data_IF_056506738179
#
_entry.id   IF_056506738179
#
_cell.length_a   1.000
_cell.length_b   1.000
_cell.length_c   1.000
_cell.angle_alpha   90.00
_cell.angle_beta   90.00
_cell.angle_gamma   90.00
#
_symmetry.space_group_name_H-M   'P 1'
#
loop_
_entity.id
_entity.type
_entity.pdbx_description
1 polymer ?
#
# COMPACT_ATOMS: atom_id res chain seq x y z
N UNK A 1 33.24 -5.58 -16.99
CA UNK A 1 33.30 -4.16 -16.57
C UNK A 1 31.89 -2.94 -16.05
N UNK A 2 30.91 -3.37 -17.28
CA UNK A 2 29.58 -2.29 -17.00
C UNK A 2 28.75 -3.18 -16.32
N UNK A 3 28.74 -4.66 -15.82
CA UNK A 3 28.40 -5.12 -15.16
C UNK A 3 28.30 -4.73 -13.46
N UNK A 4 29.67 -5.09 -13.06
CA UNK A 4 30.20 -4.39 -11.87
C UNK A 4 29.88 -3.47 -11.57
N UNK A 5 30.08 -2.12 -12.69
CA UNK A 5 29.39 -1.07 -12.28
C UNK A 5 28.08 -0.47 -11.59
N UNK A 6 27.51 -1.25 -12.61
CA UNK A 6 25.65 -1.44 -12.16
C UNK A 6 25.96 -2.07 -11.04
N UNK A 7 26.24 -2.88 -10.63
CA UNK A 7 26.30 -3.37 -9.34
C UNK A 7 26.94 -2.39 -8.07
N UNK A 8 27.89 -1.83 -8.00
CA UNK A 8 28.74 -0.77 -7.42
C UNK A 8 27.38 0.50 -7.25
N UNK A 9 27.13 0.99 -8.55
CA UNK A 9 25.88 1.62 -8.60
C UNK A 9 24.93 1.27 -7.68
N UNK A 10 23.90 -0.09 -7.87
CA UNK A 10 22.90 -0.21 -7.03
C UNK A 10 23.28 -0.08 -5.40
N UNK A 11 24.29 -0.75 -5.19
CA UNK A 11 24.79 -1.05 -4.13
C UNK A 11 25.24 0.06 -3.30
N UNK A 12 25.59 1.05 -3.82
CA UNK A 12 25.82 2.51 -2.94
C UNK A 12 23.95 3.31 -2.40
N UNK A 13 23.10 2.35 -3.35
CA UNK A 13 22.21 3.12 -2.54
C UNK A 13 21.14 2.20 -1.05
N UNK A 14 21.75 1.33 -0.95
CA UNK A 14 21.85 -0.09 -0.16
C UNK A 14 22.12 1.12 1.74
N UNK A 15 22.84 1.93 1.40
CA UNK A 15 23.04 2.32 3.04
C UNK A 15 22.27 3.59 3.09
N UNK A 16 21.41 3.82 2.04
CA UNK A 16 20.59 5.54 1.78
C UNK A 16 19.25 5.16 2.37
N UNK A 17 18.94 4.11 2.52
CA UNK A 17 17.93 3.12 2.90
C UNK A 17 17.39 3.42 4.23
N UNK A 18 16.96 4.62 4.87
CA UNK A 18 16.04 5.16 6.00
C UNK A 18 15.42 3.85 6.17
N UNK A 19 15.35 3.29 7.69
CA UNK A 19 14.53 2.27 7.83
C UNK A 19 12.88 2.81 7.61
N UNK A 20 12.21 2.24 6.94
CA UNK A 20 10.45 2.91 6.86
C UNK A 20 10.42 1.60 7.56
N UNK A 21 9.51 1.99 8.56
CA UNK A 21 8.69 1.62 10.25
C UNK A 21 6.94 1.52 9.42
N UNK A 22 6.55 0.51 9.71
CA UNK A 22 4.76 0.63 9.41
C UNK A 22 3.90 1.44 10.76
N UNK A 23 4.88 1.70 12.04
CA UNK A 23 4.57 2.02 13.60
C UNK A 23 4.35 4.00 13.11
N UNK A 24 5.48 4.52 12.33
CA UNK A 24 5.67 6.22 12.10
C UNK A 24 4.49 6.12 10.68
N UNK A 25 3.80 5.16 10.31
CA UNK A 25 2.25 5.42 9.45
C UNK A 25 1.23 5.45 10.13
N UNK A 26 1.13 4.78 11.47
CA UNK A 26 -0.22 5.00 11.95
C UNK A 26 -0.53 5.93 12.63
N UNK A 27 0.52 7.05 12.63
CA UNK A 27 0.63 8.59 13.68
C UNK A 27 -0.29 9.53 12.42
N UNK A 28 -0.83 8.99 11.01
CA UNK A 28 -1.33 10.18 10.60
C UNK A 28 -3.07 9.34 10.47
N UNK A 29 -3.68 8.87 11.66
CA UNK A 29 -5.04 8.91 11.65
C UNK A 29 -5.60 10.12 12.22
N UNK A 30 -6.92 10.15 11.65
CA UNK A 30 -7.74 11.23 12.53
C UNK A 30 -8.06 10.74 13.82
N UNK A 31 -8.06 12.23 14.44
CA UNK A 31 -8.52 12.59 15.57
C UNK A 31 -9.76 12.64 15.96
N UNK A 32 -10.53 12.01 16.63
CA UNK A 32 -12.17 11.46 17.31
C UNK A 32 -12.14 12.44 18.35
N UNK A 33 -12.81 13.04 18.65
CA UNK A 33 -13.01 13.32 19.99
C UNK A 33 -14.78 13.33 19.96
N UNK A 34 -14.94 12.38 21.56
CA UNK A 34 -16.00 11.75 22.12
C UNK A 34 -16.22 12.27 23.53
N UNK A 35 -17.62 12.75 23.70
CA UNK A 35 -18.27 13.04 25.12
C UNK A 35 -19.59 12.10 24.98
N UNK A 36 -19.68 12.40 26.65
CA UNK A 36 -20.70 11.51 27.10
C UNK A 36 -22.00 12.17 26.70
N UNK A 37 -23.10 11.73 26.68
CA UNK A 37 -24.52 12.08 26.46
C UNK A 37 -25.00 12.18 27.85
N UNK A 38 -26.19 12.77 27.55
CA UNK A 38 -27.43 12.66 28.77
C UNK A 38 -27.46 11.61 29.57
N UNK A 39 -27.58 10.38 28.59
CA UNK A 39 -27.77 8.26 29.06
C UNK A 39 -26.30 8.46 29.86
N UNK A 40 -25.10 9.09 29.49
CA UNK A 40 -24.17 8.50 29.50
C UNK A 40 -23.54 7.62 28.22
N UNK A 41 -23.53 7.48 27.43
CA UNK A 41 -23.47 6.93 26.42
C UNK A 41 -21.76 7.95 25.46
N UNK A 42 -21.08 7.16 24.73
CA UNK A 42 -19.97 8.01 24.40
C UNK A 42 -20.03 8.25 22.67
N UNK A 43 -20.17 9.59 22.48
CA UNK A 43 -20.78 9.85 21.45
C UNK A 43 -19.94 10.63 20.32
N UNK A 44 -19.36 10.06 19.39
CA UNK A 44 -18.50 10.96 18.44
C UNK A 44 -19.26 12.88 18.33
N UNK A 45 -18.22 13.34 18.95
CA UNK A 45 -18.86 15.18 18.90
C UNK A 45 -18.16 15.73 17.57
N UNK A 46 -16.41 15.72 17.16
CA UNK A 46 -16.13 16.11 16.39
C UNK A 46 -15.32 15.29 16.13
N UNK A 47 -15.13 15.38 14.70
CA UNK A 47 -13.71 14.89 13.86
C UNK A 47 -12.83 15.60 13.45
N UNK A 48 -11.51 15.64 13.91
CA UNK A 48 -10.44 16.42 13.30
C UNK A 48 -10.27 15.72 12.35
N UNK A 49 -10.75 16.37 11.37
CA UNK A 49 -10.31 15.80 9.83
C UNK A 49 -9.07 16.62 9.23
N UNK A 50 -7.75 15.88 9.21
CA UNK A 50 -6.87 16.18 8.57
C UNK A 50 -7.54 15.96 6.87
N UNK A 51 -6.46 16.25 5.86
CA UNK A 51 -7.29 16.30 4.47
C UNK A 51 -7.28 14.50 4.07
N UNK A 52 -6.59 13.83 4.70
CA UNK A 52 -6.71 12.78 4.32
C UNK A 52 -7.46 11.43 5.98
N UNK A 53 -9.05 11.90 5.05
CA UNK A 53 -9.93 10.87 5.98
C UNK A 53 -9.36 9.45 5.86
N UNK A 54 -9.09 8.56 6.84
CA UNK A 54 -8.75 7.25 7.44
C UNK A 54 -9.30 6.27 8.21
N UNK A 55 -9.83 5.41 8.26
CA UNK A 55 -11.12 4.53 9.35
C UNK A 55 -9.65 3.26 9.52
N UNK A 56 -9.03 3.14 10.39
CA UNK A 56 -8.29 1.81 10.40
C UNK A 56 -9.06 0.68 10.46
N UNK A 57 -9.06 -0.60 9.72
CA UNK A 57 -9.53 -1.58 9.94
C UNK A 57 -8.22 -2.79 9.97
N UNK A 58 -8.66 -4.15 10.96
CA UNK A 58 -8.15 -5.17 10.67
C UNK A 58 -8.07 -6.06 9.62
N UNK A 59 -7.08 -6.81 9.50
CA UNK A 59 -6.98 -7.57 8.27
C UNK A 59 -7.77 -8.80 8.51
N UNK A 60 -7.83 -9.09 9.95
CA UNK A 60 -8.96 -10.14 10.40
C UNK A 60 -10.59 -9.97 9.93
N UNK A 61 -10.93 -8.38 9.95
CA UNK A 61 -12.13 -8.36 9.74
C UNK A 61 -12.29 -7.64 8.39
N UNK A 62 -11.55 -7.69 7.55
CA UNK A 62 -11.63 -7.93 6.17
C UNK A 62 -11.56 -9.07 4.99
N UNK A 63 -13.38 -9.39 4.70
CA UNK A 63 -13.45 -10.72 4.13
C UNK A 63 -12.36 -11.50 3.48
N UNK A 64 -12.02 -12.76 2.76
CA UNK A 64 -11.29 -13.33 2.36
C UNK A 64 -11.75 -12.76 0.57
N UNK A 65 -12.36 -12.94 0.29
CA UNK A 65 -12.72 -12.53 -1.41
C UNK A 65 -12.34 -11.36 -1.30
N UNK A 66 -11.99 -9.75 -0.33
CA UNK A 66 -12.03 -8.60 -0.97
C UNK A 66 -9.63 -8.05 -0.70
N UNK A 67 -9.88 -9.34 -0.01
CA UNK A 67 -8.12 -9.10 -0.24
C UNK A 67 -7.64 -9.98 -1.17
N UNK A 68 -8.35 -10.78 -1.52
CA UNK A 68 -7.91 -11.57 -2.68
C UNK A 68 -8.33 -10.74 -3.78
N UNK A 69 -9.39 -9.92 -4.30
CA UNK A 69 -9.25 -8.83 -5.31
C UNK A 69 -8.03 -7.91 -5.12
N UNK A 70 -8.01 -7.26 -4.38
CA UNK A 70 -6.46 -6.46 -4.26
C UNK A 70 -5.56 -6.94 -4.58
N UNK A 71 -4.68 -8.59 -4.33
CA UNK A 71 -3.93 -9.21 -4.49
C UNK A 71 -3.95 -9.81 -5.89
N UNK A 72 -5.07 -10.00 -6.62
CA UNK A 72 -5.30 -10.49 -8.26
C UNK A 72 -4.86 -9.38 -8.59
N UNK A 73 -5.12 -7.99 -8.53
CA UNK A 73 -5.46 -7.07 -9.29
C UNK A 73 -4.17 -6.01 -9.49
N UNK A 74 -3.64 -6.40 -8.53
CA UNK A 74 -2.51 -5.44 -7.78
C UNK A 74 -1.26 -6.16 -8.02
N UNK A 75 -1.57 -7.37 -7.43
CA UNK A 75 0.11 -7.85 -7.15
C UNK A 75 -0.26 -9.92 -6.75
N UNK A 76 -0.54 -10.40 -7.91
CA UNK A 76 -1.41 -11.80 -7.88
C UNK A 76 -0.25 -12.82 -7.20
N UNK A 77 0.98 -12.51 -7.50
CA UNK A 77 2.24 -12.69 -6.93
C UNK A 77 2.94 -12.29 -5.40
N UNK A 78 1.47 -11.83 -4.93
CA UNK A 78 2.42 -11.05 -3.63
C UNK A 78 2.51 -11.99 -2.15
N UNK A 79 1.91 -13.26 -2.10
CA UNK A 79 2.35 -14.00 -1.15
C UNK A 79 3.82 -14.74 -1.51
N UNK A 80 3.84 -14.85 -2.58
CA UNK A 80 5.34 -15.77 -3.05
C UNK A 80 6.39 -15.19 -3.19
N UNK A 81 6.59 -13.50 -3.52
CA UNK A 81 7.96 -12.83 -3.53
C UNK A 81 8.53 -12.35 -2.04
N UNK A 82 9.60 -12.04 -2.19
CA UNK A 82 9.68 -10.66 -0.96
C UNK A 82 9.97 -9.48 -1.23
N UNK A 83 8.74 -8.67 -1.24
CA UNK A 83 8.84 -7.63 -2.03
C UNK A 83 9.05 -7.26 -3.61
N UNK A 84 9.35 -7.99 -3.92
CA UNK A 84 9.95 -7.75 -5.58
C UNK A 84 9.92 -8.40 -6.42
N UNK A 85 8.97 -8.37 -7.15
CA UNK A 85 8.57 -9.98 -8.27
C UNK A 85 9.31 -9.47 -9.34
N UNK A 86 10.11 -10.04 -9.45
CA UNK A 86 11.47 -10.19 -10.54
C UNK A 86 11.18 -10.49 -12.14
N UNK A 87 10.18 -11.64 -11.72
CA UNK A 87 9.95 -11.87 -13.19
C UNK A 87 8.62 -10.89 -13.93
N UNK A 88 8.02 -10.05 -13.19
CA UNK A 88 7.10 -8.78 -13.43
C UNK A 88 7.66 -7.73 -13.74
N UNK A 89 9.05 -7.44 -12.62
CA UNK A 89 9.45 -6.41 -13.21
C UNK A 89 10.44 -6.63 -14.03
N UNK A 90 10.96 -7.56 -14.47
CA UNK A 90 11.72 -8.03 -15.91
C UNK A 90 10.88 -7.95 -17.38
N UNK A 91 9.62 -8.31 -16.92
CA UNK A 91 8.36 -8.81 -17.86
C UNK A 91 8.02 -6.99 -18.18
N UNK A 92 7.70 -6.28 -17.43
CA UNK A 92 7.73 -5.05 -17.77
C UNK A 92 8.74 -4.25 -18.34
N UNK A 93 9.90 -4.58 -17.94
CA UNK A 93 10.93 -3.49 -18.79
C UNK A 93 10.83 -4.37 -19.86
N UNK A 94 11.07 -5.45 -20.31
CA UNK A 94 11.13 -5.83 -21.75
C UNK A 94 9.85 -5.42 -22.61
N UNK A 95 9.12 -5.04 -22.11
CA UNK A 95 7.43 -4.87 -22.35
C UNK A 95 7.63 -3.31 -23.16
N UNK A 96 8.22 -2.51 -22.39
CA UNK A 96 8.83 -0.92 -22.19
C UNK A 96 9.88 -0.69 -23.50
N UNK A 97 10.48 -2.16 -24.17
CA UNK A 97 11.33 -1.67 -25.46
C UNK A 97 10.92 -2.38 -26.52
N UNK A 98 10.42 -3.47 -26.49
CA UNK A 98 9.99 -4.02 -27.15
C UNK A 98 7.96 -4.44 -27.68
N UNK A 99 7.21 -3.81 -26.56
CA UNK A 99 5.89 -3.54 -26.85
C UNK A 99 4.66 -5.00 -27.34
N UNK A 100 5.40 -6.18 -26.64
CA UNK A 100 5.04 -7.23 -26.74
C UNK A 100 3.96 -7.62 -26.52
N UNK A 101 3.39 -6.79 -25.19
CA UNK A 101 1.95 -6.95 -24.73
C UNK A 101 1.31 -5.58 -24.71
N UNK A 102 0.31 -5.38 -24.93
CA UNK A 102 -1.35 -4.48 -25.07
C UNK A 102 -1.34 -3.80 -23.16
N UNK A 103 -0.94 -4.72 -22.86
CA UNK A 103 -1.43 -4.79 -21.25
C UNK A 103 -0.36 -3.43 -20.83
N UNK A 104 -0.82 -2.39 -20.17
CA UNK A 104 0.05 -1.31 -19.27
C UNK A 104 -0.32 -1.77 -17.40
N UNK A 105 0.10 -3.44 -17.47
CA UNK A 105 0.43 -4.10 -16.55
C UNK A 105 1.79 -3.36 -15.51
N UNK A 106 1.26 -2.40 -14.58
CA UNK A 106 2.40 -1.68 -13.49
C UNK A 106 3.24 -3.18 -12.91
N UNK A 107 4.76 -2.89 -13.13
CA UNK A 107 5.40 -3.57 -12.73
C UNK A 107 5.83 -3.23 -11.26
N UNK A 108 5.07 -3.00 -10.78
CA UNK A 108 5.16 -2.67 -8.93
C UNK A 108 4.50 -3.31 -8.31
N UNK A 109 4.98 -3.90 -6.95
CA UNK A 109 3.77 -4.71 -6.03
C UNK A 109 3.39 -4.56 -5.02
N UNK A 110 2.37 -4.87 -4.72
CA UNK A 110 1.61 -4.28 -3.22
C UNK A 110 2.77 -3.37 -2.04
N UNK A 111 4.16 -4.07 -2.44
CA UNK A 111 4.62 -3.72 -1.08
C UNK A 111 5.48 -2.21 -1.30
N UNK A 112 5.93 -2.07 -3.05
CA UNK A 112 6.83 -1.35 -3.25
C UNK A 112 5.80 -0.22 -3.72
N UNK A 113 4.50 -0.23 -4.19
CA UNK A 113 3.21 0.87 -4.02
C UNK A 113 3.21 1.53 -2.56
N UNK A 114 3.57 0.57 -1.99
CA UNK A 114 2.71 1.24 -0.42
C UNK A 114 4.17 1.53 0.43
N UNK A 115 5.66 1.67 0.25
CA UNK A 115 6.65 2.31 0.05
C UNK A 115 6.29 3.54 -0.86
N UNK A 116 6.18 4.05 -1.67
CA UNK A 116 5.82 5.12 -2.72
C UNK A 116 4.85 6.01 -1.57
N UNK A 117 3.72 5.14 -1.26
CA UNK A 117 2.83 6.07 -0.90
C UNK A 117 2.96 6.53 0.49
N UNK A 118 3.79 5.70 1.35
CA UNK A 118 4.41 6.30 2.73
C UNK A 118 5.33 6.86 2.35
N UNK A 119 6.15 7.20 1.46
CA UNK A 119 7.47 7.89 1.27
C UNK A 119 7.27 9.23 0.39
N UNK A 120 5.96 9.51 0.13
CA UNK A 120 5.54 10.43 -0.62
C UNK A 120 6.64 10.54 -1.74
N UNK A 121 7.37 9.93 -2.39
CA UNK A 121 8.44 9.95 -3.17
C UNK A 121 8.10 10.18 -5.00
N UNK A 122 7.91 11.38 -5.19
CA UNK A 122 7.01 11.04 -6.62
C UNK A 122 7.90 10.96 -7.54
N UNK A 123 9.47 11.52 -7.49
CA UNK A 123 10.73 11.83 -8.37
C UNK A 123 10.17 10.73 -9.15
N UNK A 124 10.59 11.06 -10.59
CA UNK A 124 10.74 10.04 -11.93
C UNK A 124 12.28 9.97 -12.03
N UNK A 125 12.68 9.09 -11.45
CA UNK A 125 14.31 8.65 -11.44
C UNK A 125 14.84 7.34 -11.33
N UNK A 126 15.58 6.86 -11.89
CA UNK A 126 16.34 5.21 -11.79
C UNK A 126 16.68 5.29 -10.15
N UNK A 127 17.15 6.14 -9.42
CA UNK A 127 17.52 6.14 -8.11
C UNK A 127 16.53 5.57 -7.23
N UNK A 128 15.42 6.69 -7.07
CA UNK A 128 14.23 6.43 -6.43
C UNK A 128 13.89 4.94 -6.69
N UNK A 129 13.61 4.03 -7.70
CA UNK A 129 13.07 2.85 -8.15
C UNK A 129 13.81 1.74 -7.22
N UNK A 130 15.30 2.32 -7.26
CA UNK A 130 16.05 1.55 -6.59
C UNK A 130 15.91 1.31 -5.30
N UNK A 131 15.75 2.69 -4.66
CA UNK A 131 15.40 3.02 -3.36
C UNK A 131 14.27 2.30 -2.74
N UNK A 132 13.24 2.51 -3.56
CA UNK A 132 11.96 1.61 -4.00
C UNK A 132 12.22 0.51 -3.52
N UNK A 133 12.88 -0.43 -4.45
CA UNK A 133 13.22 -1.57 -4.20
C UNK A 133 13.85 -1.88 -2.64
N UNK A 134 14.70 -1.65 -2.50
CA UNK A 134 15.32 -1.60 -0.98
C UNK A 134 14.66 -1.55 -0.03
N UNK A 135 13.85 -0.95 0.12
CA UNK A 135 12.95 -0.45 1.11
C UNK A 135 11.72 -1.28 1.16
N UNK A 136 11.66 -1.72 0.55
CA UNK A 136 9.84 -2.68 -0.06
C UNK A 136 11.05 -4.11 0.25
N UNK A 137 11.78 -4.67 0.40
CA UNK A 137 12.66 -5.67 0.76
C UNK A 137 12.99 -5.89 2.22
N UNK A 138 13.53 -4.71 2.71
CA UNK A 138 13.54 -4.32 4.38
C UNK A 138 11.88 -4.57 5.18
N UNK A 139 11.12 -3.90 4.44
CA UNK A 139 9.57 -4.23 5.10
C UNK A 139 9.14 -5.41 4.93
N UNK A 140 9.62 -5.77 4.31
CA UNK A 140 9.02 -7.97 3.49
C UNK A 140 9.89 -8.82 4.69
N UNK A 141 11.08 -8.30 5.13
CA UNK A 141 12.17 -8.78 6.51
C UNK A 141 11.28 -8.69 7.60
N UNK A 142 10.94 -7.54 7.97
CA UNK A 142 10.58 -7.00 9.06
C UNK A 142 8.92 -7.61 9.52
N UNK A 143 7.78 -7.36 8.59
CA UNK A 143 6.41 -7.64 8.85
C UNK A 143 6.08 -8.42 8.47
N UNK A 144 4.88 -9.42 8.18
CA UNK A 144 3.91 -10.25 7.82
C UNK A 144 3.54 -9.83 6.40
N UNK A 145 3.24 -10.49 5.63
CA UNK A 145 2.32 -10.64 4.43
C UNK A 145 0.80 -9.99 4.98
N UNK A 146 0.51 -10.24 5.59
CA UNK A 146 -0.77 -9.80 6.15
C UNK A 146 -0.87 -8.73 6.83
N UNK A 147 0.47 -8.36 7.78
CA UNK A 147 0.33 -7.12 8.00
C UNK A 147 1.00 -5.85 6.94
N UNK A 148 1.65 -6.04 5.59
CA UNK A 148 1.68 -5.65 4.88
C UNK A 148 0.62 -5.10 4.29
N UNK A 149 -0.47 -6.04 4.20
CA UNK A 149 -1.95 -5.79 3.28
C UNK A 149 -2.40 -4.92 4.01
N UNK A 150 -2.76 -5.28 5.26
CA UNK A 150 -3.61 -4.61 6.20
C UNK A 150 -2.96 -3.06 6.00
N UNK A 151 -1.94 -2.82 6.07
CA UNK A 151 -1.50 -1.12 6.24
C UNK A 151 -1.86 -1.06 4.91
N UNK A 152 -1.53 -1.61 3.50
CA UNK A 152 -1.94 -1.12 1.98
C UNK A 152 -2.86 -0.84 2.10
N UNK A 153 -4.30 -2.06 2.21
CA UNK A 153 -6.15 -1.47 2.44
C UNK A 153 -6.03 -0.15 2.74
N UNK A 154 -5.38 0.36 4.40
CA UNK A 154 -5.94 0.72 4.84
C UNK A 154 -4.94 2.31 4.69
N UNK A 155 -3.81 2.58 3.26
CA UNK A 155 -3.27 3.51 3.26
C UNK A 155 -3.70 3.97 1.75
N UNK A 156 -4.39 3.02 0.90
CA UNK A 156 -4.08 3.76 -0.80
C UNK A 156 -5.34 4.22 -0.65
N UNK A 157 -5.54 5.62 -1.46
CA UNK A 157 -6.02 6.22 -2.18
C UNK A 157 -7.32 5.87 -3.29
N UNK A 158 -8.84 5.99 -2.45
CA UNK A 158 -10.13 5.18 -3.33
C UNK A 158 -10.60 6.46 -4.45
N UNK A 159 -10.01 7.91 -4.41
CA UNK A 159 -10.35 8.61 -5.09
C UNK A 159 -10.77 9.57 -4.14
N UNK A 160 -10.63 11.20 -4.76
CA UNK A 160 -10.68 12.35 -4.02
C UNK A 160 -10.12 12.32 -2.81
N UNK A 161 -11.10 12.33 -1.21
CA UNK A 161 -10.26 12.05 -0.36
C UNK A 161 -10.57 11.17 0.59
N UNK A 162 -10.82 10.01 -0.59
CA UNK A 162 -11.62 8.68 0.50
C UNK A 162 -9.88 7.75 0.17
N UNK A 163 -9.54 7.41 1.53
CA UNK A 163 -8.22 7.05 1.79
C UNK A 163 -8.21 5.79 2.73
N UNK A 164 -8.01 4.82 1.90
CA UNK A 164 -8.22 3.31 2.97
C UNK A 164 -9.71 2.88 2.93
N UNK A 165 -9.50 1.47 2.96
CA UNK A 165 -10.83 0.65 2.32
C UNK A 165 -12.05 1.02 3.40
N UNK A 166 -11.89 0.83 4.73
CA UNK A 166 -12.98 0.95 5.37
C UNK A 166 -13.82 2.19 5.09
N UNK A 167 -12.96 3.47 4.86
CA UNK A 167 -13.76 5.25 4.64
C UNK A 167 -13.91 4.55 3.22
N UNK A 168 -13.58 4.43 2.21
CA UNK A 168 -14.24 4.03 1.17
C UNK A 168 -15.44 3.21 0.74
N UNK A 169 -15.37 1.91 1.59
CA UNK A 169 -16.54 0.76 2.11
C UNK A 169 -17.29 1.81 2.44
N UNK A 170 -17.93 2.89 3.35
CA UNK A 170 -18.51 3.62 4.03
C UNK A 170 -19.10 4.81 2.90
N UNK A 171 -18.26 5.79 2.26
CA UNK A 171 -18.41 6.32 1.20
C UNK A 171 -19.53 5.95 0.09
N UNK A 172 -18.79 4.78 -0.42
CA UNK A 172 -19.43 4.41 -1.85
C UNK A 172 -20.65 3.66 -1.60
N UNK A 173 -20.07 2.48 -0.10
CA UNK A 173 -21.16 1.59 -0.39
C UNK A 173 -22.36 2.23 0.79
N UNK A 174 -22.21 2.85 1.82
CA UNK A 174 -22.80 2.85 2.98
C UNK A 174 -22.60 1.93 4.35
N UNK A 175 -21.20 1.08 4.35
CA UNK A 175 -21.16 -0.12 4.96
C UNK A 175 -20.40 0.00 5.70
N UNK A 176 -19.34 -1.10 6.41
CA UNK A 176 -18.19 -1.54 6.22
C UNK A 176 -17.57 -2.58 5.59
N UNK A 177 -16.53 -1.74 5.22
CA UNK A 177 -15.68 -3.34 4.91
C UNK A 177 -15.58 -4.33 5.00
N UNK A 178 -15.72 -4.77 6.22
CA UNK A 178 -16.06 -6.00 6.61
C UNK A 178 -17.82 -6.51 6.29
N UNK A 179 -18.16 -5.90 5.60
CA UNK A 179 -19.55 -6.69 5.02
C UNK A 179 -19.74 -6.35 3.49
N UNK A 180 -18.53 -6.36 2.94
CA UNK A 180 -18.71 -5.90 1.37
C UNK A 180 -18.88 -7.36 0.59
N UNK A 181 -19.56 -7.51 -0.05
CA UNK A 181 -19.92 -8.32 -1.00
C UNK A 181 -18.70 -8.40 -2.18
N UNK A 182 -18.34 -9.74 -3.08
CA UNK A 182 -17.73 -9.83 -4.22
C UNK A 182 -17.64 -8.78 -5.22
N UNK A 183 -19.47 -8.06 -5.39
CA UNK A 183 -19.27 -7.50 -6.83
C UNK A 183 -18.43 -6.06 -5.99
N UNK A 184 -18.63 -5.85 -4.78
CA UNK A 184 -18.52 -4.33 -4.19
C UNK A 184 -17.33 -4.54 -4.15
N UNK A 185 -16.34 -5.72 -3.68
CA UNK A 185 -14.93 -5.72 -3.36
C UNK A 185 -14.18 -5.60 -4.93
N UNK A 186 -14.64 -5.86 -5.83
CA UNK A 186 -14.23 -5.58 -7.56
C UNK A 186 -14.36 -4.32 -8.10
#
# INVERSE_FOLDING_TARGET
IVATALVVYVMNFRDDVSNVTIEEMELSYNTNIYAQDSSGEWVNIYEVTNESQRIPISIDDIPQHTRDAFVCAEDERFYTHDGVDYKRTVSAFVNMFVHIYDTNQGGSTITQQLIKNITGDSEQSPSRKIREIFRAMELERAYSKDKILETYMNYIGFGGTSNGIEHAAQKYFGKSAKDLDVAEAA
#
